data_IF_144276661376
#
_entry.id   IF_144276661376
#
_cell.length_a   1.000
_cell.length_b   1.000
_cell.length_c   1.000
_cell.angle_alpha   90.00
_cell.angle_beta   90.00
_cell.angle_gamma   90.00
#
_symmetry.space_group_name_H-M   'P 1'
#
loop_
_entity.id
_entity.type
_entity.pdbx_description
1 polymer ?
#
# COMPACT_ATOMS: atom_id res chain seq x y z
N UNK A 1 35.63 -46.70 -22.01
CA UNK A 1 34.27 -46.06 -20.93
C UNK A 1 34.62 -45.50 -19.62
N UNK A 2 34.72 -43.98 -19.99
CA UNK A 2 34.52 -43.43 -18.26
C UNK A 2 33.31 -42.51 -18.18
N UNK A 3 33.11 -42.75 -17.16
CA UNK A 3 31.78 -42.63 -16.66
C UNK A 3 31.80 -41.36 -15.88
N UNK A 4 31.63 -40.05 -16.23
CA UNK A 4 32.11 -38.45 -15.43
C UNK A 4 30.41 -38.82 -14.95
N UNK A 5 30.66 -39.06 -13.22
CA UNK A 5 30.17 -38.48 -11.89
C UNK A 5 29.60 -37.34 -11.97
N UNK A 6 28.53 -36.26 -12.67
CA UNK A 6 28.06 -34.82 -12.43
C UNK A 6 27.69 -35.33 -10.98
N UNK A 7 28.54 -34.77 -9.59
CA UNK A 7 28.08 -34.57 -8.44
C UNK A 7 27.08 -33.21 -8.87
N UNK A 8 26.20 -33.89 -8.55
CA UNK A 8 25.15 -32.93 -8.26
C UNK A 8 25.24 -32.18 -6.65
N UNK A 9 26.00 -31.35 -6.60
CA UNK A 9 25.76 -30.53 -5.39
C UNK A 9 24.25 -30.05 -5.35
N UNK A 10 23.62 -30.82 -4.21
CA UNK A 10 22.73 -30.36 -3.23
C UNK A 10 22.73 -29.50 -2.27
N UNK A 11 22.61 -28.29 -3.13
CA UNK A 11 22.79 -26.92 -2.30
C UNK A 11 21.51 -26.78 -1.44
N UNK A 12 21.66 -26.99 0.02
CA UNK A 12 20.49 -26.98 0.78
C UNK A 12 19.45 -25.82 0.84
N UNK A 13 18.47 -25.45 0.68
CA UNK A 13 17.61 -24.73 0.45
C UNK A 13 17.63 -23.67 1.51
N UNK A 14 18.66 -22.46 0.95
CA UNK A 14 18.88 -21.68 2.09
C UNK A 14 17.71 -20.63 2.18
N UNK A 15 16.50 -20.69 3.16
CA UNK A 15 15.76 -19.41 3.52
C UNK A 15 16.06 -17.88 3.26
N UNK A 16 17.58 -17.84 3.70
CA UNK A 16 17.83 -16.93 3.68
C UNK A 16 18.32 -15.84 2.46
N UNK A 17 18.12 -14.62 2.28
CA UNK A 17 18.70 -13.77 1.46
C UNK A 17 19.89 -13.27 1.53
N UNK A 18 21.53 -13.17 1.07
CA UNK A 18 22.69 -12.31 1.20
C UNK A 18 21.94 -10.83 0.87
N UNK A 19 21.43 -9.81 1.70
CA UNK A 19 21.36 -8.91 1.94
C UNK A 19 22.73 -7.83 1.34
N UNK A 20 23.93 -8.49 1.53
CA UNK A 20 24.99 -7.32 1.76
C UNK A 20 25.60 -7.52 0.15
N UNK A 21 24.86 -8.52 -0.23
CA UNK A 21 25.07 -8.79 -2.16
C UNK A 21 24.58 -7.23 -2.58
N UNK A 22 25.25 -7.32 -3.86
CA UNK A 22 24.36 -6.58 -5.03
C UNK A 22 24.62 -7.03 -6.40
N UNK A 23 24.60 -8.47 -6.37
CA UNK A 23 24.00 -9.26 -7.64
C UNK A 23 23.06 -9.59 -7.83
N UNK A 24 22.48 -10.16 -9.13
CA UNK A 24 21.35 -10.98 -9.60
C UNK A 24 19.88 -10.48 -9.01
N UNK A 25 19.57 -11.10 -8.42
CA UNK A 25 17.96 -11.52 -8.10
C UNK A 25 18.02 -9.92 -6.49
N UNK A 26 18.92 -10.19 -6.16
CA UNK A 26 19.08 -9.13 -4.37
C UNK A 26 19.52 -7.71 -5.21
N UNK A 27 20.10 -7.15 -6.17
CA UNK A 27 20.04 -5.92 -6.63
C UNK A 27 19.06 -5.81 -7.33
N UNK A 28 18.24 -6.54 -8.01
CA UNK A 28 17.40 -6.11 -8.33
C UNK A 28 16.08 -5.95 -7.34
N UNK A 29 15.91 -6.60 -5.96
CA UNK A 29 15.23 -6.25 -5.01
C UNK A 29 15.68 -5.31 -4.37
N UNK A 30 17.29 -4.90 -3.89
CA UNK A 30 17.19 -3.30 -3.51
C UNK A 30 16.93 -2.21 -4.49
N UNK A 31 17.19 -1.94 -5.79
CA UNK A 31 16.96 -1.39 -6.67
C UNK A 31 15.33 -1.36 -6.53
N UNK A 32 14.27 -2.11 -6.89
CA UNK A 32 12.92 -2.25 -6.21
C UNK A 32 12.72 -1.85 -4.83
N UNK A 33 12.85 -1.92 -3.81
CA UNK A 33 12.50 -1.45 -2.82
C UNK A 33 12.72 -0.02 -2.46
N UNK A 34 14.52 0.41 -3.17
CA UNK A 34 14.50 2.31 -2.79
C UNK A 34 13.54 2.86 -4.15
N UNK A 35 12.78 2.16 -5.00
CA UNK A 35 11.94 3.04 -5.80
C UNK A 35 10.50 3.03 -4.98
N UNK A 36 10.01 2.18 -4.17
CA UNK A 36 8.73 2.28 -3.56
C UNK A 36 9.38 3.02 -1.97
N UNK A 37 10.56 3.25 -1.53
CA UNK A 37 11.20 4.19 -0.63
C UNK A 37 10.73 5.52 -0.98
N UNK A 38 11.55 5.90 -2.21
CA UNK A 38 11.19 7.68 -2.76
C UNK A 38 9.34 7.66 -3.02
N UNK A 39 8.79 6.67 -4.12
CA UNK A 39 7.50 6.89 -3.69
C UNK A 39 6.69 7.46 -2.81
N UNK A 40 7.15 6.40 -1.51
CA UNK A 40 6.44 6.95 0.02
C UNK A 40 7.31 8.21 0.30
N UNK A 41 8.37 8.72 0.26
CA UNK A 41 9.02 9.64 0.40
C UNK A 41 8.21 10.80 -0.20
N UNK A 42 7.78 10.77 -1.15
CA UNK A 42 7.11 11.69 -1.94
C UNK A 42 6.14 11.80 -1.31
N UNK A 43 5.04 10.84 -1.46
CA UNK A 43 3.53 10.18 -1.26
C UNK A 43 3.49 11.25 0.28
N UNK A 44 4.01 11.17 1.26
CA UNK A 44 4.42 11.91 2.41
C UNK A 44 5.26 13.15 2.82
N UNK A 45 5.55 13.48 1.75
CA UNK A 45 6.49 14.59 1.58
C UNK A 45 5.39 15.47 2.27
N UNK A 46 4.19 15.96 2.27
CA UNK A 46 3.45 17.24 3.05
C UNK A 46 3.45 16.78 4.42
N UNK A 47 3.24 16.19 4.84
CA UNK A 47 2.98 15.29 6.30
C UNK A 47 3.43 16.57 6.88
N UNK A 48 4.80 16.29 7.04
CA UNK A 48 5.67 17.00 8.21
C UNK A 48 5.79 18.30 8.39
N UNK A 49 5.46 19.03 6.83
CA UNK A 49 5.08 20.31 6.37
C UNK A 49 4.09 21.10 6.74
N UNK A 50 2.70 20.08 7.02
CA UNK A 50 1.85 20.57 7.10
C UNK A 50 1.62 21.87 7.66
N UNK A 51 2.02 22.24 8.45
CA UNK A 51 2.07 23.73 9.50
C UNK A 51 2.43 24.61 8.60
N UNK A 52 3.63 24.58 7.99
CA UNK A 52 4.02 25.47 7.28
C UNK A 52 3.31 25.53 5.88
N UNK A 53 2.65 24.68 5.34
CA UNK A 53 1.62 24.86 4.58
C UNK A 53 0.61 25.28 5.09
N UNK A 54 0.31 24.79 6.12
CA UNK A 54 -1.20 25.97 6.67
C UNK A 54 -1.12 27.46 6.45
N UNK A 55 -0.12 27.84 7.20
CA UNK A 55 0.83 29.08 7.64
C UNK A 55 0.72 30.02 6.29
N UNK A 56 1.40 29.49 5.19
CA UNK A 56 1.79 30.15 3.87
C UNK A 56 0.33 30.01 3.10
N UNK A 57 -1.09 29.00 3.46
CA UNK A 57 -2.02 29.49 2.31
C UNK A 57 -3.24 29.88 3.67
N UNK A 58 -2.81 29.99 5.23
CA UNK A 58 -3.78 30.44 5.98
C UNK A 58 -5.28 29.36 5.94
N UNK A 59 -4.74 28.15 5.62
CA UNK A 59 -5.56 27.38 5.54
C UNK A 59 -6.41 27.20 6.95
N UNK A 60 -7.49 26.22 6.96
CA UNK A 60 -8.75 26.08 8.11
C UNK A 60 -8.48 24.72 8.55
N UNK A 61 -8.64 24.81 9.73
CA UNK A 61 -8.31 22.89 9.97
C UNK A 61 -9.39 22.42 9.01
N UNK A 62 -10.38 22.75 8.23
CA UNK A 62 -10.86 21.40 7.63
C UNK A 62 -10.69 21.62 6.43
N UNK A 63 -9.87 22.95 5.76
CA UNK A 63 -8.93 22.59 4.15
C UNK A 63 -7.77 21.35 4.38
N UNK A 64 -7.19 22.21 5.91
CA UNK A 64 -5.78 20.95 6.02
C UNK A 64 -6.60 19.15 6.51
N UNK A 65 -7.21 19.10 6.82
CA UNK A 65 -8.10 17.56 6.65
C UNK A 65 -8.70 17.17 5.43
N UNK A 66 -8.96 18.11 4.73
CA UNK A 66 -9.51 17.65 3.42
C UNK A 66 -8.39 17.18 2.29
N UNK A 67 -6.87 18.06 2.57
CA UNK A 67 -5.31 17.51 2.22
C UNK A 67 -5.41 16.10 2.61
N UNK A 68 -5.78 16.14 3.64
CA UNK A 68 -4.98 14.51 4.12
C UNK A 68 -6.14 13.50 3.72
N UNK A 69 -7.39 13.89 3.54
CA UNK A 69 -8.22 12.59 3.00
C UNK A 69 -8.07 12.34 1.38
N UNK A 70 -7.75 13.45 0.73
CA UNK A 70 -7.58 13.46 -0.98
C UNK A 70 -6.20 12.52 -0.94
N UNK A 71 -5.07 12.41 -0.20
CA UNK A 71 -4.42 11.22 -0.12
C UNK A 71 -4.22 9.87 -0.82
N UNK A 72 -5.75 9.40 -0.22
CA UNK A 72 -6.30 7.99 -0.21
C UNK A 72 -7.54 7.71 -1.31
N UNK A 73 -7.87 8.96 -1.93
CA UNK A 73 -9.03 9.04 -2.81
C UNK A 73 -8.68 8.36 -4.23
N UNK A 74 -7.45 9.13 -4.82
CA UNK A 74 -7.42 8.14 -5.86
C UNK A 74 -6.80 7.01 -6.23
N UNK A 75 -5.97 6.76 -4.48
CA UNK A 75 -5.19 5.36 -4.65
C UNK A 75 -5.98 4.14 -4.57
N UNK A 76 -7.54 4.14 -4.52
CA UNK A 76 -8.02 2.71 -4.50
C UNK A 76 -8.20 2.47 -6.16
N UNK A 77 -8.42 3.38 -6.86
CA UNK A 77 -8.79 3.21 -8.29
C UNK A 77 -7.40 2.90 -9.06
N UNK A 78 -6.15 3.48 -8.59
CA UNK A 78 -4.88 3.70 -9.04
C UNK A 78 -4.04 2.12 -9.13
N UNK A 79 -4.07 1.57 -7.75
CA UNK A 79 -3.95 0.29 -7.10
C UNK A 79 -4.53 -0.82 -8.12
N UNK A 80 -6.07 -0.44 -8.95
CA UNK A 80 -6.39 -1.21 -9.28
C UNK A 80 -5.74 -1.25 -11.11
N UNK A 81 -6.36 -0.06 -11.51
CA UNK A 81 -5.41 0.29 -13.25
C UNK A 81 -3.80 -0.41 -13.58
N UNK A 82 -3.17 0.27 -12.20
CA UNK A 82 -1.80 0.00 -12.47
C UNK A 82 -1.56 -1.33 -12.27
N UNK A 83 -2.19 -2.27 -10.67
CA UNK A 83 -2.11 -3.86 -11.71
C UNK A 83 -2.48 -4.03 -12.47
N UNK A 84 -3.21 -3.74 -13.23
CA UNK A 84 -3.53 -4.60 -14.79
C UNK A 84 -2.47 -3.99 -15.70
N UNK A 85 -1.81 -2.87 -15.55
CA UNK A 85 -1.07 -2.32 -16.61
C UNK A 85 0.40 -2.99 -16.42
N UNK A 86 0.75 -3.09 -15.19
CA UNK A 86 1.70 -4.12 -14.96
C UNK A 86 2.31 -5.00 -15.42
N UNK A 87 1.14 -5.75 -15.26
CA UNK A 87 1.08 -7.66 -15.61
C UNK A 87 1.04 -7.44 -17.25
N UNK A 88 0.78 -6.11 -18.01
CA UNK A 88 0.81 -6.40 -19.60
C UNK A 88 2.13 -5.45 -20.09
N UNK A 89 2.37 -4.49 -19.61
CA UNK A 89 3.44 -3.57 -19.62
C UNK A 89 4.63 -4.08 -19.19
N UNK A 90 4.92 -4.45 -18.14
CA UNK A 90 6.15 -5.05 -17.48
C UNK A 90 6.63 -3.99 -16.36
N UNK A 91 6.89 -4.55 -14.90
CA UNK A 91 7.34 -3.78 -14.10
C UNK A 91 8.66 -2.62 -14.46
N UNK A 92 9.65 -2.93 -15.27
CA UNK A 92 10.36 -1.89 -15.59
C UNK A 92 9.48 -0.66 -15.77
N UNK A 93 9.00 -0.69 -16.79
CA UNK A 93 8.34 0.79 -17.71
C UNK A 93 7.78 1.33 -16.74
N UNK A 94 6.84 0.24 -15.86
CA UNK A 94 5.32 0.89 -15.05
C UNK A 94 6.03 1.49 -13.71
N UNK A 95 7.31 0.76 -13.43
CA UNK A 95 7.74 1.70 -12.22
C UNK A 95 8.47 3.16 -12.65
N UNK A 96 9.18 2.95 -13.67
CA UNK A 96 9.78 4.48 -13.98
C UNK A 96 8.96 5.39 -14.30
N UNK A 97 7.54 4.62 -15.58
CA UNK A 97 6.77 5.67 -15.50
C UNK A 97 5.97 5.99 -14.39
N UNK A 98 5.71 5.66 -13.55
CA UNK A 98 5.05 5.62 -12.20
C UNK A 98 5.88 7.46 -11.03
N UNK A 99 7.26 6.86 -11.53
CA UNK A 99 8.24 7.88 -10.76
C UNK A 99 8.50 9.24 -11.53
N UNK A 100 8.32 8.99 -12.75
CA UNK A 100 8.47 9.92 -13.49
C UNK A 100 7.32 10.89 -12.97
N UNK A 101 6.03 10.54 -13.15
CA UNK A 101 4.62 11.18 -13.13
C UNK A 101 5.05 11.57 -11.52
N UNK A 102 4.75 10.77 -10.87
CA UNK A 102 5.05 11.22 -9.09
C UNK A 102 6.41 12.42 -9.06
N UNK A 103 7.10 12.22 -9.68
CA UNK A 103 7.95 13.84 -9.41
C UNK A 103 7.35 15.05 -9.98
N UNK A 104 7.21 15.19 -11.32
CA UNK A 104 5.92 16.20 -11.28
C UNK A 104 4.17 16.79 -11.12
N UNK A 105 4.34 15.28 -10.82
CA UNK A 105 2.55 15.68 -9.39
C UNK A 105 3.02 16.45 -8.43
N UNK A 106 4.55 16.27 -7.78
CA UNK A 106 5.27 16.36 -6.85
C UNK A 106 5.83 18.25 -6.77
N UNK A 107 6.62 18.08 -8.16
CA UNK A 107 6.82 19.54 -8.30
C UNK A 107 5.24 20.50 -8.50
N UNK A 108 4.51 20.12 -9.26
CA UNK A 108 3.23 20.87 -9.03
C UNK A 108 2.47 21.14 -7.87
N UNK A 109 2.60 19.88 -6.78
CA UNK A 109 2.28 20.36 -5.48
C UNK A 109 3.35 21.41 -4.31
N UNK A 110 4.07 21.38 -4.73
CA UNK A 110 5.30 22.33 -4.41
C UNK A 110 5.25 23.96 -4.78
N UNK A 111 4.98 23.76 -5.91
CA UNK A 111 4.97 25.13 -6.74
C UNK A 111 3.39 25.88 -6.77
N UNK A 112 2.56 24.96 -6.45
CA UNK A 112 1.09 25.39 -5.95
C UNK A 112 0.88 26.50 -5.72
N UNK A 113 0.11 27.34 -5.92
CA UNK A 113 0.12 29.00 -5.56
C UNK A 113 -1.59 29.18 -4.62
N UNK A 114 -2.55 28.36 -4.93
CA UNK A 114 -4.08 28.40 -4.24
C UNK A 114 -4.32 27.12 -3.56
N UNK A 115 -5.11 27.37 -3.32
CA UNK A 115 -5.71 26.38 -2.12
C UNK A 115 -5.70 25.03 -2.94
N UNK A 116 -6.64 25.58 -4.18
CA UNK A 116 -7.58 24.61 -5.36
C UNK A 116 -6.59 23.54 -5.89
N UNK A 117 -5.15 24.47 -6.05
CA UNK A 117 -4.17 23.66 -7.15
C UNK A 117 -3.24 23.11 -6.01
N UNK A 118 -3.17 23.56 -4.71
CA UNK A 118 -2.71 22.20 -4.00
C UNK A 118 -3.51 21.07 -3.91
N UNK A 119 -4.83 21.62 -3.71
CA UNK A 119 -5.82 20.16 -3.03
C UNK A 119 -5.83 19.01 -4.66
N UNK A 120 -6.01 20.15 -5.70
CA UNK A 120 -6.23 18.97 -7.10
C UNK A 120 -4.98 18.29 -7.24
N UNK A 121 -3.31 19.09 -6.90
CA UNK A 121 -1.96 18.19 -6.79
C UNK A 121 -1.93 16.90 -5.82
N UNK A 122 -2.97 17.40 -5.11
CA UNK A 122 -2.81 16.47 -3.76
C UNK A 122 -3.38 15.16 -3.98
N UNK A 123 -4.72 15.24 -4.50
CA UNK A 123 -5.72 14.45 -5.43
C UNK A 123 -4.77 13.75 -6.41
N UNK A 124 -4.11 13.95 -7.09
CA UNK A 124 -3.36 13.46 -8.33
C UNK A 124 -2.39 12.69 -8.01
N UNK A 125 -1.59 13.26 -6.39
CA UNK A 125 -0.28 12.62 -5.90
C UNK A 125 -0.83 11.06 -5.11
N UNK A 126 -2.18 11.12 -4.91
CA UNK A 126 -2.93 9.33 -4.35
C UNK A 126 -2.55 8.44 -6.04
N UNK A 127 -1.84 8.39 -6.90
CA UNK A 127 -1.73 7.77 -7.37
C UNK A 127 -0.48 7.22 -7.60
N UNK A 128 0.46 7.83 -6.84
CA UNK A 128 1.82 7.56 -6.29
C UNK A 128 2.19 5.87 -5.35
N UNK A 129 1.02 6.24 -4.80
CA UNK A 129 0.29 4.75 -3.54
C UNK A 129 0.22 3.63 -4.02
N UNK A 130 0.16 3.82 -5.75
CA UNK A 130 -0.12 2.42 -6.58
C UNK A 130 1.89 1.69 -6.86
N UNK A 131 2.43 2.34 -6.19
CA UNK A 131 3.79 2.09 -6.67
C UNK A 131 3.91 0.66 -5.92
N UNK A 132 3.27 0.30 -4.66
CA UNK A 132 3.38 -1.11 -3.95
C UNK A 132 3.11 -2.54 -5.10
N UNK A 133 2.53 -1.46 -5.73
CA UNK A 133 1.62 -3.20 -6.81
C UNK A 133 2.85 -3.44 -7.47
N UNK A 134 3.63 -2.33 -8.38
CA UNK A 134 4.58 -3.13 -9.56
C UNK A 134 5.67 -3.69 -9.18
N UNK A 135 6.40 -3.41 -7.70
CA UNK A 135 7.28 -4.32 -7.02
C UNK A 135 6.89 -5.68 -6.49
N UNK A 136 5.86 -5.63 -6.09
CA UNK A 136 5.17 -7.04 -5.90
C UNK A 136 5.27 -7.87 -6.90
N UNK A 137 4.94 -7.54 -7.93
CA UNK A 137 5.04 -8.03 -9.77
C UNK A 137 6.59 -8.33 -10.02
N UNK A 138 7.29 -7.29 -9.52
CA UNK A 138 8.80 -7.28 -10.02
C UNK A 138 9.63 -8.60 -8.68
N UNK A 139 9.26 -8.57 -7.42
CA UNK A 139 9.51 -9.66 -6.83
C UNK A 139 9.09 -10.98 -6.80
N UNK A 140 7.81 -10.97 -7.73
CA UNK A 140 7.51 -12.35 -8.23
C UNK A 140 7.85 -12.72 -8.99
N UNK A 141 8.63 -12.15 -10.22
CA UNK A 141 9.46 -12.29 -11.26
C UNK A 141 10.72 -12.61 -11.04
N UNK A 142 11.49 -12.20 -9.99
CA UNK A 142 12.72 -12.75 -9.66
C UNK A 142 12.99 -13.25 -8.33
N UNK A 143 12.00 -13.65 -7.67
CA UNK A 143 11.93 -14.62 -6.12
C UNK A 143 11.55 -15.82 -6.60
N UNK A 144 12.02 -16.80 -6.14
CA UNK A 144 11.07 -18.38 -5.89
C UNK A 144 10.22 -18.18 -5.04
N UNK A 145 9.45 -19.24 -5.31
CA UNK A 145 8.25 -19.09 -4.40
C UNK A 145 8.28 -19.43 -2.95
N UNK A 146 9.75 -20.09 -2.33
CA UNK A 146 10.33 -20.41 -1.02
C UNK A 146 10.88 -19.07 -0.30
N UNK A 147 10.88 -17.97 -1.31
CA UNK A 147 12.16 -16.85 -0.95
C UNK A 147 11.08 -15.35 -0.94
N UNK A 148 9.80 -15.95 -2.02
CA UNK A 148 8.69 -14.71 -2.49
C UNK A 148 8.66 -13.95 -1.05
N UNK A 149 8.18 -14.42 -0.04
CA UNK A 149 7.35 -13.95 1.11
C UNK A 149 8.74 -12.82 1.55
N UNK A 150 9.82 -13.53 2.21
CA UNK A 150 10.89 -12.79 2.32
C UNK A 150 11.12 -11.47 1.97
N UNK A 151 11.39 -11.62 0.43
CA UNK A 151 11.84 -10.55 -0.45
C UNK A 151 10.76 -9.15 -0.23
N UNK A 152 9.08 -9.98 -0.50
CA UNK A 152 8.26 -8.82 -0.70
C UNK A 152 7.92 -8.30 0.66
N UNK A 153 8.57 -8.92 1.97
CA UNK A 153 8.28 -8.25 2.87
C UNK A 153 9.39 -7.13 3.30
N UNK A 154 10.85 -7.73 2.47
CA UNK A 154 11.74 -6.86 2.46
C UNK A 154 11.40 -4.72 1.83
N UNK A 155 10.72 -5.34 0.39
CA UNK A 155 10.56 -5.21 -0.32
C UNK A 155 9.39 -3.69 0.23
N UNK A 156 7.61 -4.46 0.89
CA UNK A 156 7.25 -3.44 1.33
C UNK A 156 7.60 -2.96 2.67
N UNK A 157 8.45 -3.26 3.60
CA UNK A 157 8.97 -2.94 4.73
C UNK A 157 9.54 -1.51 4.53
N UNK A 158 10.64 -2.46 4.21
CA UNK A 158 11.71 -0.82 3.93
C UNK A 158 11.56 0.20 2.73
N UNK A 159 10.64 -0.36 1.55
CA UNK A 159 9.51 0.54 1.29
C UNK A 159 8.82 1.88 1.77
N UNK A 160 8.05 1.02 2.87
CA UNK A 160 7.50 2.09 3.73
C UNK A 160 8.16 2.90 4.96
N UNK A 161 9.27 2.53 5.26
CA UNK A 161 10.39 3.47 5.56
C UNK A 161 10.52 5.13 4.85
N UNK A 162 9.95 5.19 3.94
CA UNK A 162 10.17 6.36 2.96
C UNK A 162 9.62 7.36 3.21
N UNK A 163 7.98 7.18 4.07
CA UNK A 163 7.32 8.03 4.68
C UNK A 163 7.81 8.72 6.24
N UNK A 164 9.03 7.89 7.03
CA UNK A 164 9.44 8.11 8.15
C UNK A 164 10.55 8.96 8.14
N UNK A 165 11.43 8.45 6.77
CA UNK A 165 12.54 9.27 6.25
C UNK A 165 11.98 10.36 5.53
N UNK A 166 10.60 10.98 5.07
CA UNK A 166 10.26 12.11 4.56
C UNK A 166 9.74 12.82 6.13
N UNK A 167 9.08 12.31 7.18
CA UNK A 167 8.87 12.87 8.52
C UNK A 167 10.20 13.15 9.36
N UNK A 168 11.26 13.16 9.03
CA UNK A 168 12.89 12.91 10.19
C UNK A 168 13.41 13.85 9.27
N UNK A 169 13.62 13.58 7.67
CA UNK A 169 14.40 14.64 6.82
C UNK A 169 13.77 16.26 6.13
N UNK A 170 12.25 15.66 5.81
CA UNK A 170 11.65 16.96 4.81
C UNK A 170 11.81 18.32 6.04
N UNK A 171 10.99 18.45 7.65
CA UNK A 171 11.74 19.51 8.13
C UNK A 171 13.18 20.02 8.53
N UNK A 172 13.79 19.67 8.57
CA UNK A 172 15.20 19.58 8.67
C UNK A 172 15.56 20.25 7.49
N UNK A 173 15.42 19.65 5.98
CA UNK A 173 15.68 20.20 4.59
C UNK A 173 14.49 21.57 4.65
N UNK A 174 14.04 21.95 5.08
CA UNK A 174 12.85 22.87 4.59
C UNK A 174 13.44 24.36 6.09
N UNK A 175 13.98 24.08 6.62
CA UNK A 175 14.58 25.16 7.82
C UNK A 175 16.11 25.13 6.90
N UNK A 176 17.07 24.12 6.14
CA UNK A 176 18.44 24.49 5.52
C UNK A 176 17.96 25.45 4.61
N UNK A 177 16.58 25.24 3.68
CA UNK A 177 16.23 26.19 2.61
C UNK A 177 16.32 27.40 2.87
N UNK A 178 15.71 27.72 4.35
CA UNK A 178 14.79 28.62 4.70
C UNK A 178 14.24 29.64 4.81
N UNK A 179 13.83 30.49 4.83
CA UNK A 179 12.57 31.34 4.15
C UNK A 179 11.24 30.68 4.75
N UNK A 180 9.59 31.47 4.31
CA UNK A 180 8.61 31.07 3.81
C UNK A 180 8.48 30.14 2.62
N UNK A 181 9.41 30.15 2.03
CA UNK A 181 9.10 28.57 1.01
C UNK A 181 10.04 27.79 1.12
N UNK A 182 11.04 27.62 2.19
CA UNK A 182 11.54 26.46 2.65
C UNK A 182 11.17 25.19 2.36
N UNK A 183 9.76 24.89 2.92
CA UNK A 183 8.72 23.48 2.65
C UNK A 183 8.53 23.19 1.41
N UNK A 184 8.51 24.37 0.62
CA UNK A 184 9.00 24.58 -1.22
C UNK A 184 9.55 23.41 -1.67
N UNK A 185 10.35 23.62 -1.06
CA UNK A 185 12.10 23.40 -1.80
C UNK A 185 12.06 22.37 -1.16
N UNK A 186 11.86 21.93 -0.36
CA UNK A 186 12.12 20.32 0.22
C UNK A 186 11.15 19.39 -0.12
N UNK A 187 9.85 19.77 -0.55
CA UNK A 187 8.81 19.09 -1.35
C UNK A 187 9.82 18.59 -2.62
N UNK A 188 9.81 19.37 -3.10
CA UNK A 188 10.65 19.65 -4.52
C UNK A 188 11.52 18.63 -4.83
N UNK A 189 12.29 18.57 -3.72
CA UNK A 189 14.12 18.02 -4.22
C UNK A 189 13.33 16.47 -3.50
N UNK A 190 12.46 16.27 -3.34
CA UNK A 190 11.80 14.41 -3.10
C UNK A 190 11.36 14.15 -4.63
N UNK A 191 10.65 15.46 -5.00
CA UNK A 191 9.98 15.65 -6.64
C UNK A 191 11.46 15.74 -7.65
N UNK A 192 12.52 16.21 -7.64
CA UNK A 192 13.81 15.93 -8.28
C UNK A 192 14.27 14.32 -8.17
N UNK A 193 14.30 14.15 -6.96
CA UNK A 193 14.71 12.51 -6.99
C UNK A 193 14.02 11.52 -7.45
N UNK A 194 12.81 11.63 -7.13
CA UNK A 194 12.13 10.57 -8.14
C UNK A 194 11.85 10.88 -9.69
N UNK A 195 12.53 11.94 -10.10
CA UNK A 195 12.59 11.96 -11.39
C UNK A 195 13.89 11.22 -12.17
N UNK A 196 14.71 11.83 -11.39
CA UNK A 196 16.36 11.32 -11.37
C UNK A 196 15.92 10.18 -11.42
N UNK A 197 15.39 9.30 -10.49
CA UNK A 197 15.24 7.56 -9.92
C UNK A 197 14.76 7.43 -11.47
N UNK A 198 13.63 7.70 -11.50
CA UNK A 198 12.89 7.06 -12.94
C UNK A 198 13.79 6.51 -13.72
N UNK A 199 14.93 7.39 -14.61
CA UNK A 199 15.95 7.04 -14.90
C UNK A 199 16.39 6.23 -14.74
N UNK A 200 17.16 6.09 -13.75
CA UNK A 200 17.96 5.18 -13.28
C UNK A 200 17.47 3.95 -12.98
N UNK A 201 16.19 3.68 -12.37
CA UNK A 201 15.65 2.23 -12.80
C UNK A 201 15.06 1.96 -14.07
N UNK A 202 15.40 2.83 -14.62
CA UNK A 202 14.49 2.46 -16.36
C UNK A 202 15.88 1.53 -16.73
N UNK A 203 17.16 2.21 -16.38
CA UNK A 203 18.53 1.83 -16.92
C UNK A 203 19.11 0.77 -16.54
N UNK A 204 18.72 0.33 -15.62
CA UNK A 204 19.35 -0.19 -14.01
C UNK A 204 18.53 -1.92 -14.21
N UNK A 205 17.30 -2.13 -14.74
CA UNK A 205 16.24 -2.91 -14.06
C UNK A 205 15.92 -3.85 -15.14
N UNK A 206 15.33 -4.86 -15.29
CA UNK A 206 15.06 -5.51 -16.18
C UNK A 206 13.85 -6.21 -15.64
N UNK A 207 12.75 -6.73 -16.41
CA UNK A 207 11.21 -7.00 -16.26
C UNK A 207 11.47 -8.46 -15.74
N UNK A 208 12.30 -9.51 -16.26
CA UNK A 208 12.89 -10.98 -15.99
C UNK A 208 14.55 -11.19 -15.47
N UNK A 209 14.37 -12.44 -14.80
CA UNK A 209 16.23 -13.01 -15.12
C UNK A 209 16.32 -13.42 -16.78
N UNK A 210 17.15 -12.99 -16.95
CA UNK A 210 18.21 -13.44 -18.39
C UNK A 210 17.34 -14.77 -18.83
N UNK A 211 16.69 -15.09 -19.93
CA UNK A 211 16.25 -16.65 -20.08
C UNK A 211 15.09 -17.06 -19.55
N UNK A 212 14.41 -15.77 -19.25
CA UNK A 212 13.26 -16.15 -18.57
C UNK A 212 12.47 -15.77 -19.39
N UNK A 213 10.92 -16.04 -19.58
CA UNK A 213 9.29 -15.53 -20.57
C UNK A 213 8.70 -14.50 -19.46
N UNK A 214 8.68 -13.24 -19.22
CA UNK A 214 7.37 -12.47 -18.75
C UNK A 214 5.99 -12.77 -19.41
N UNK A 215 5.45 -13.56 -18.32
CA UNK A 215 4.20 -14.15 -18.39
C UNK A 215 2.89 -12.78 -18.55
N UNK A 216 2.54 -12.62 -19.78
CA UNK A 216 1.32 -11.40 -19.75
C UNK A 216 0.06 -12.93 -19.87
N UNK A 217 -1.36 -11.96 -19.09
CA UNK A 217 -2.92 -12.40 -18.93
C UNK A 217 -2.96 -12.23 -20.46
N UNK A 218 -3.54 -13.37 -20.59
CA UNK A 218 -4.30 -13.61 -22.26
C UNK A 218 -5.24 -12.42 -22.38
N UNK A 219 -5.82 -11.70 -21.90
CA UNK A 219 -6.71 -10.74 -21.89
C UNK A 219 -6.47 -9.62 -21.26
N UNK A 220 -6.87 -8.19 -21.39
CA UNK A 220 -6.71 -6.88 -20.68
C UNK A 220 -7.82 -6.56 -20.38
N UNK A 221 -8.20 -5.96 -19.11
CA UNK A 221 -9.72 -5.02 -18.85
C UNK A 221 -10.07 -6.16 -17.27
N UNK A 222 -9.46 -7.14 -17.18
CA UNK A 222 -10.12 -7.66 -15.80
C UNK A 222 -9.75 -8.94 -15.52
N UNK A 223 -9.39 -9.50 -14.58
CA UNK A 223 -9.02 -10.92 -14.02
C UNK A 223 -9.70 -11.88 -14.78
N UNK A 224 -8.92 -12.88 -15.29
CA UNK A 224 -9.39 -14.08 -15.68
C UNK A 224 -10.29 -15.33 -14.76
N UNK A 225 -11.23 -15.17 -14.44
CA UNK A 225 -11.79 -16.74 -13.21
C UNK A 225 -11.97 -17.60 -13.82
N UNK A 226 -12.44 -18.79 -13.31
CA UNK A 226 -12.47 -20.07 -13.83
C UNK A 226 -13.86 -20.54 -13.77
N UNK A 227 -14.94 -20.14 -12.62
CA UNK A 227 -15.79 -20.80 -12.50
C UNK A 227 -16.62 -19.84 -12.38
N UNK A 228 -18.24 -20.13 -12.91
CA UNK A 228 -19.55 -19.19 -12.80
C UNK A 228 -19.63 -18.41 -11.34
N UNK A 229 -19.26 -19.29 -10.32
CA UNK A 229 -19.59 -18.85 -9.09
C UNK A 229 -18.32 -17.98 -8.85
N UNK A 230 -17.07 -18.07 -9.53
CA UNK A 230 -15.98 -16.74 -9.24
C UNK A 230 -15.65 -15.76 -9.47
N UNK A 231 -17.06 -16.23 -10.59
CA UNK A 231 -17.45 -14.78 -11.96
C UNK A 231 -18.04 -14.06 -11.00
N UNK A 232 -19.53 -14.78 -10.39
CA UNK A 232 -20.39 -13.86 -9.39
C UNK A 232 -19.33 -13.49 -8.50
N UNK A 233 -18.20 -13.72 -7.34
CA UNK A 233 -17.50 -13.35 -6.23
C UNK A 233 -16.66 -12.26 -6.94
N UNK A 234 -16.30 -12.00 -8.35
CA UNK A 234 -15.68 -11.25 -8.71
C UNK A 234 -16.15 -10.12 -9.01
N UNK A 235 -17.41 -10.28 -9.24
CA UNK A 235 -18.46 -8.80 -9.21
C UNK A 235 -18.47 -8.34 -8.09
N UNK A 236 -18.95 -9.12 -7.06
CA UNK A 236 -19.58 -8.60 -5.96
C UNK A 236 -18.05 -8.21 -5.00
N UNK A 237 -17.26 -8.56 -4.94
CA UNK A 237 -15.86 -7.92 -4.38
C UNK A 237 -14.82 -7.03 -4.81
N UNK A 238 -16.00 -6.39 -5.94
CA UNK A 238 -15.82 -5.07 -7.08
C UNK A 238 -16.52 -3.92 -5.79
N UNK A 239 -18.01 -4.44 -6.03
CA UNK A 239 -18.93 -3.38 -4.96
C UNK A 239 -18.44 -2.53 -3.87
N UNK A 240 -17.20 -3.03 -2.63
CA UNK A 240 -16.97 -2.35 -1.80
C UNK A 240 -15.92 -1.64 -2.13
N UNK A 241 -14.92 -1.54 -3.38
CA UNK A 241 -14.16 -0.39 -3.41
C UNK A 241 -14.61 0.74 -4.31
N UNK A 242 -15.98 0.46 -4.91
CA UNK A 242 -17.33 1.86 -5.62
C UNK A 242 -17.65 2.20 -4.08
N UNK A 243 -18.09 1.76 -3.38
CA UNK A 243 -18.60 1.70 -1.58
C UNK A 243 -17.78 3.29 -1.14
N UNK A 244 -16.43 2.51 -1.03
CA UNK A 244 -15.56 3.38 -0.17
C UNK A 244 -15.46 4.75 -0.67
N UNK A 245 -15.55 4.20 -2.23
CA UNK A 245 -14.59 5.64 -3.30
C UNK A 245 -16.36 6.81 -2.98
N UNK A 246 -17.67 6.03 -2.68
CA UNK A 246 -18.94 6.66 -2.52
C UNK A 246 -18.77 7.40 -1.26
N UNK A 247 -18.16 6.96 -0.10
CA UNK A 247 -18.14 7.45 1.09
C UNK A 247 -17.55 8.05 1.04
N UNK A 248 -16.36 8.04 0.31
CA UNK A 248 -15.40 9.46 0.04
C UNK A 248 -15.86 10.78 -0.22
N UNK A 249 -16.64 10.31 -1.47
CA UNK A 249 -17.48 11.48 -1.92
C UNK A 249 -18.04 12.00 -1.14
N UNK A 250 -18.92 11.26 -0.52
CA UNK A 250 -20.23 12.06 0.13
C UNK A 250 -19.36 12.71 1.88
N UNK A 251 -18.24 12.46 2.30
CA UNK A 251 -17.52 13.03 3.11
C UNK A 251 -16.69 14.38 2.87
N UNK A 252 -16.46 14.29 1.42
CA UNK A 252 -16.23 16.11 0.68
C UNK A 252 -17.33 16.70 0.21
N UNK A 253 -18.35 15.93 0.48
CA UNK A 253 -19.47 16.82 0.14
C UNK A 253 -20.55 17.98 1.43
N UNK A 254 -21.35 18.52 0.92
CA UNK A 254 -22.23 20.02 1.24
C UNK A 254 -22.07 19.55 3.03
N UNK A 255 -22.42 17.73 3.35
CA UNK A 255 -22.76 17.55 4.88
C UNK A 255 -21.57 17.82 5.73
N UNK A 256 -20.16 17.44 5.22
CA UNK A 256 -19.63 17.08 6.35
C UNK A 256 -18.53 18.18 6.06
N UNK A 257 -17.27 18.02 5.04
CA UNK A 257 -16.40 19.16 4.36
C UNK A 257 -16.23 20.01 3.80
N UNK A 258 -17.47 20.11 3.25
CA UNK A 258 -18.29 20.56 2.03
C UNK A 258 -17.27 21.78 0.96
N UNK A 259 -16.10 20.40 0.49
CA UNK A 259 -15.29 20.90 -0.43
C UNK A 259 -15.65 20.75 -1.80
N UNK A 260 -16.86 19.81 -2.12
CA UNK A 260 -17.74 19.52 -3.63
C UNK A 260 -19.09 19.85 -3.12
N UNK A 261 -19.35 20.35 -4.14
CA UNK A 261 -20.89 21.03 -4.51
C UNK A 261 -21.43 19.52 -4.27
N UNK A 262 -22.81 19.61 -4.00
CA UNK A 262 -23.88 18.18 -4.18
C UNK A 262 -24.27 17.99 -5.74
N UNK A 263 -24.12 18.91 -6.49
CA UNK A 263 -24.17 18.30 -7.75
C UNK A 263 -22.98 17.74 -8.32
N UNK A 264 -21.74 18.06 -7.99
CA UNK A 264 -20.24 17.25 -7.97
C UNK A 264 -20.58 15.86 -7.40
N UNK A 265 -21.12 16.09 -6.58
CA UNK A 265 -20.91 14.59 -5.55
C UNK A 265 -21.92 13.67 -5.89
N UNK A 266 -22.91 13.96 -6.64
CA UNK A 266 -24.36 13.49 -7.39
C UNK A 266 -23.64 12.87 -8.75
N UNK A 267 -22.76 13.68 -9.32
CA UNK A 267 -22.15 13.27 -10.69
C UNK A 267 -21.26 12.46 -10.33
N UNK A 268 -20.37 12.61 -9.44
CA UNK A 268 -19.22 11.16 -8.99
C UNK A 268 -20.16 9.91 -8.30
N UNK A 269 -21.17 9.94 -7.68
CA UNK A 269 -22.30 8.49 -7.78
C UNK A 269 -22.56 8.20 -9.42
N UNK A 270 -23.20 8.76 -9.90
CA UNK A 270 -23.29 8.35 -11.31
C UNK A 270 -22.06 7.60 -12.09
N UNK A 271 -21.13 8.56 -12.01
CA UNK A 271 -19.61 8.19 -12.66
C UNK A 271 -19.84 6.42 -12.01
N UNK A 272 -19.53 6.71 -10.75
CA UNK A 272 -19.05 5.32 -10.42
C UNK A 272 -19.83 3.97 -10.35
N UNK A 273 -21.49 4.48 -10.61
CA UNK A 273 -22.45 3.54 -11.27
C UNK A 273 -21.98 3.07 -12.42
N UNK A 274 -21.49 4.43 -13.59
CA UNK A 274 -21.41 4.20 -14.54
C UNK A 274 -20.43 3.07 -14.76
N UNK A 275 -18.83 3.69 -14.12
CA UNK A 275 -17.70 2.46 -14.42
C UNK A 275 -17.98 1.24 -13.63
N UNK A 276 -18.57 1.11 -12.46
CA UNK A 276 -18.85 -0.24 -12.47
C UNK A 276 -20.04 -1.50 -13.22
N UNK A 277 -20.43 -0.65 -13.93
CA UNK A 277 -21.67 -1.26 -14.77
C UNK A 277 -20.60 -1.60 -16.13
N UNK A 278 -19.74 -0.93 -16.98
CA UNK A 278 -18.50 -0.62 -17.86
C UNK A 278 -17.98 -1.79 -17.54
N UNK A 279 -17.30 -1.29 -16.29
CA UNK A 279 -16.16 -2.92 -15.58
C UNK A 279 -16.90 -4.29 -15.57
N UNK A 280 -17.90 -4.70 -15.17
CA UNK A 280 -18.69 -5.76 -14.74
C UNK A 280 -19.01 -5.78 -16.22
N UNK A 281 -18.99 -5.26 -17.45
CA UNK A 281 -19.53 -5.87 -18.99
C UNK A 281 -18.01 -6.35 -19.12
N UNK A 282 -16.83 -5.65 -18.78
CA UNK A 282 -15.72 -6.03 -19.41
C UNK A 282 -15.05 -7.23 -18.87
N UNK A 283 -15.68 -7.56 -17.51
CA UNK A 283 -14.94 -8.58 -16.69
C UNK A 283 -16.10 -9.69 -17.32
N UNK A 284 -17.39 -9.67 -17.91
CA UNK A 284 -18.09 -10.56 -18.24
C UNK A 284 -17.39 -10.57 -20.04
N UNK A 285 -16.69 -10.29 -20.54
CA UNK A 285 -16.16 -10.45 -22.27
C UNK A 285 -15.10 -11.34 -21.99
N UNK A 286 -14.47 -10.39 -20.88
CA UNK A 286 -12.74 -11.51 -21.04
C UNK A 286 -13.25 -12.98 -20.38
N UNK A 287 -14.52 -13.08 -19.45
CA UNK A 287 -14.73 -14.37 -19.03
C UNK A 287 -15.77 -15.19 -19.77
N UNK A 288 -16.17 -14.54 -20.99
CA UNK A 288 -17.04 -15.57 -21.70
C UNK A 288 -16.86 -17.05 -21.86
N UNK A 289 -15.52 -17.26 -21.65
CA UNK A 289 -15.52 -18.75 -21.92
C UNK A 289 -15.66 -19.60 -21.13
N UNK A 290 -16.00 -18.78 -19.44
CA UNK A 290 -16.50 -20.01 -18.24
C UNK A 290 -17.75 -20.39 -18.17
N UNK A 291 -18.79 -19.58 -19.08
CA UNK A 291 -20.51 -19.71 -19.43
C UNK A 291 -20.20 -21.08 -20.40
N UNK A 292 -18.84 -21.19 -21.44
CA UNK A 292 -19.04 -22.30 -22.52
C UNK A 292 -18.66 -23.57 -21.75
N UNK A 293 -17.68 -23.53 -20.69
CA UNK A 293 -17.27 -24.58 -20.13
C UNK A 293 -15.95 -24.74 -20.46
N UNK A 294 -15.31 -24.00 -21.03
CA UNK A 294 -13.86 -23.98 -21.78
C UNK A 294 -12.63 -23.59 -21.11
N UNK A 295 -12.79 -23.85 -19.77
CA UNK A 295 -11.81 -23.65 -19.36
C UNK A 295 -10.67 -24.96 -18.70
N UNK A 296 -9.39 -24.55 -20.02
CA UNK A 296 -8.70 -26.16 -19.65
C UNK A 296 -8.00 -25.63 -18.26
N UNK A 297 -7.98 -27.47 -17.38
CA UNK A 297 -8.01 -27.75 -16.16
C UNK A 297 -6.64 -27.32 -15.73
N UNK A 298 -5.22 -26.81 -15.95
CA UNK A 298 -3.85 -26.19 -15.91
C UNK A 298 -4.31 -24.92 -15.46
N UNK A 299 -5.57 -23.82 -16.19
CA UNK A 299 -5.94 -22.72 -15.96
C UNK A 299 -6.33 -22.00 -14.76
N UNK A 300 -7.11 -23.39 -14.02
CA UNK A 300 -8.04 -23.23 -13.07
C UNK A 300 -7.00 -22.67 -11.62
N UNK A 301 -7.48 -22.13 -10.76
CA UNK A 301 -7.82 -21.67 -9.61
C UNK A 301 -8.63 -20.97 -9.36
N UNK A 302 -9.16 -20.69 -7.87
CA UNK A 302 -10.21 -20.62 -6.73
C UNK A 302 -10.19 -19.19 -6.78
N UNK A 303 -10.74 -18.02 -7.52
CA UNK A 303 -10.83 -16.60 -6.94
C UNK A 303 -11.42 -16.46 -5.76
N UNK A 304 -12.03 -17.31 -5.12
CA UNK A 304 -12.03 -17.03 -3.02
C UNK A 304 -10.28 -16.92 -2.28
N UNK A 305 -9.94 -17.10 -3.24
CA UNK A 305 -8.15 -17.39 -2.71
C UNK A 305 -7.80 -15.67 -2.65
N UNK A 306 -8.31 -15.14 -3.74
CA UNK A 306 -8.23 -13.33 -4.06
C UNK A 306 -9.04 -12.64 -2.98
N UNK A 307 -10.47 -13.33 -2.90
CA UNK A 307 -11.16 -12.72 -1.63
C UNK A 307 -10.74 -12.74 -0.37
N UNK A 308 -10.35 -13.59 0.12
CA UNK A 308 -9.77 -14.19 1.29
C UNK A 308 -8.21 -12.88 1.24
N UNK A 309 -7.44 -12.94 0.77
CA UNK A 309 -6.41 -12.16 0.42
C UNK A 309 -6.73 -10.34 0.77
N UNK A 310 -7.98 -10.33 -0.08
CA UNK A 310 -8.20 -8.56 -0.15
C UNK A 310 -8.82 -8.56 1.20
N UNK A 311 -9.43 -9.29 1.85
CA UNK A 311 -10.25 -9.09 2.92
C UNK A 311 -8.82 -9.14 4.03
N UNK A 312 -8.50 -10.01 4.15
CA UNK A 312 -7.27 -10.16 5.05
C UNK A 312 -6.46 -8.67 5.02
N UNK A 313 -6.15 -8.18 3.80
CA UNK A 313 -5.10 -6.71 3.87
C UNK A 313 -5.69 -5.62 3.79
N UNK A 314 -7.61 -5.51 3.88
CA UNK A 314 -8.73 -4.95 4.22
C UNK A 314 -8.23 -4.46 5.53
N UNK A 315 -8.22 -5.77 6.64
CA UNK A 315 -7.89 -5.42 7.91
C UNK A 315 -6.23 -5.32 8.46
N UNK A 316 -5.96 -5.68 7.88
CA UNK A 316 -4.19 -5.64 8.21
C UNK A 316 -3.53 -4.08 8.26
N UNK A 317 -3.54 -4.31 6.39
CA UNK A 317 -3.37 -2.57 6.11
C UNK A 317 -4.14 -1.75 6.62
N UNK A 318 -5.64 -1.70 6.22
CA UNK A 318 -6.66 -0.90 6.57
C UNK A 318 -6.91 -0.08 8.08
N UNK A 319 -6.60 -1.38 8.91
CA UNK A 319 -5.81 -0.97 10.41
C UNK A 319 -4.48 -0.03 10.31
N UNK A 320 -3.18 -0.32 10.12
CA UNK A 320 -2.23 0.32 9.95
C UNK A 320 -2.58 1.14 9.46
N UNK A 321 -2.52 1.58 8.54
CA UNK A 321 -3.36 3.38 8.08
C UNK A 321 -4.18 3.96 9.22
N UNK A 322 -5.56 3.12 9.55
CA UNK A 322 -6.37 4.15 10.62
C UNK A 322 -5.30 4.20 11.95
N UNK A 323 -4.41 3.29 12.02
CA UNK A 323 -4.00 3.52 13.88
C UNK A 323 -3.00 4.31 13.64
N UNK A 324 -1.75 4.56 12.15
CA UNK A 324 -0.96 5.57 11.96
C UNK A 324 -1.56 6.92 12.74
N UNK A 325 -2.66 7.00 12.19
CA UNK A 325 -3.58 8.25 11.91
C UNK A 325 -3.37 8.99 13.09
N UNK A 326 -4.04 8.20 14.17
CA UNK A 326 -4.75 8.36 15.50
C UNK A 326 -4.10 8.57 16.99
N UNK A 327 -2.59 7.47 16.80
CA UNK A 327 -1.47 7.29 18.03
C UNK A 327 -1.43 8.20 17.91
N UNK A 328 -0.53 9.62 17.77
CA UNK A 328 -0.24 10.30 18.05
C UNK A 328 -0.98 11.43 19.29
N UNK A 329 -2.57 11.18 18.31
CA UNK A 329 -3.29 12.55 19.50
C UNK A 329 -3.94 11.04 20.35
N UNK A 330 -3.84 9.82 20.70
CA UNK A 330 -4.49 8.75 21.43
C UNK A 330 -3.06 9.18 22.42
N UNK A 331 -1.90 9.22 22.39
CA UNK A 331 -0.89 9.30 23.58
C UNK A 331 -1.06 10.51 24.01
N UNK A 332 -1.22 11.53 23.34
CA UNK A 332 -0.97 12.96 23.68
C UNK A 332 -2.70 13.17 24.82
N UNK A 333 -3.49 12.56 24.65
CA UNK A 333 -4.65 12.62 25.37
C UNK A 333 -5.59 11.73 26.29
N UNK A 334 -4.41 10.81 26.53
CA UNK A 334 -4.65 9.41 27.60
C UNK A 334 -3.50 10.07 28.32
N UNK A 335 -2.08 10.10 28.00
CA UNK A 335 -0.82 10.17 29.25
C UNK A 335 -0.29 11.66 29.15
N UNK A 336 -1.35 12.78 28.87
CA UNK A 336 -0.97 14.56 29.00
C UNK A 336 0.68 14.44 28.73
N UNK A 337 1.13 13.62 27.43
CA UNK A 337 2.19 13.94 26.90
C UNK A 337 2.33 15.24 26.05
N UNK A 338 3.42 15.71 25.92
CA UNK A 338 4.01 16.69 25.18
C UNK A 338 3.64 16.59 23.73
N UNK A 339 3.33 17.15 22.40
CA UNK A 339 3.43 16.99 21.09
C UNK A 339 4.50 15.98 20.51
N UNK A 340 5.39 16.35 20.90
CA UNK A 340 7.06 16.23 20.11
C UNK A 340 6.63 14.18 20.94
N UNK A 341 6.73 14.29 22.22
CA UNK A 341 6.80 12.78 23.09
C UNK A 341 5.57 11.77 22.49
N UNK A 342 4.27 12.40 22.30
CA UNK A 342 3.21 11.64 21.87
C UNK A 342 3.97 11.24 20.39
N UNK A 343 3.77 11.93 19.51
CA UNK A 343 4.79 11.74 18.18
C UNK A 343 5.42 10.95 17.89
N UNK A 344 6.50 10.87 19.12
CA UNK A 344 7.73 9.54 18.51
C UNK A 344 7.81 8.33 19.38
N UNK A 345 6.69 8.46 20.34
CA UNK A 345 5.76 6.93 20.91
C UNK A 345 5.04 6.66 19.51
N UNK A 346 4.33 7.24 18.92
CA UNK A 346 3.17 6.77 17.75
C UNK A 346 4.20 6.35 16.83
N UNK A 347 5.32 7.08 16.19
CA UNK A 347 6.34 6.39 15.03
C UNK A 347 6.78 4.89 15.17
N UNK A 348 6.51 4.83 16.85
CA UNK A 348 7.52 3.62 17.40
C UNK A 348 6.61 2.04 16.17
N UNK A 349 5.38 2.71 16.35
CA UNK A 349 4.19 1.93 15.33
C UNK A 349 4.63 1.19 14.21
N UNK A 350 4.79 2.51 13.33
CA UNK A 350 5.21 2.64 12.15
C UNK A 350 6.52 2.12 11.74
N UNK A 351 7.56 2.57 12.60
CA UNK A 351 8.69 1.75 12.45
C UNK A 351 9.01 0.02 12.64
N UNK A 352 7.91 -0.81 12.99
CA UNK A 352 8.24 -2.19 13.01
C UNK A 352 7.95 -2.84 11.83
N UNK A 353 7.33 -1.27 10.70
CA UNK A 353 7.67 -2.50 8.97
C UNK A 353 8.59 -2.66 8.91
N UNK A 354 9.82 -1.84 9.23
CA UNK A 354 11.14 -2.38 8.74
C UNK A 354 11.82 -3.90 9.07
N UNK A 355 10.71 -4.80 10.30
CA UNK A 355 11.41 -5.43 10.67
C UNK A 355 10.09 -6.77 10.57
N UNK A 356 8.84 -5.91 10.93
CA UNK A 356 7.76 -7.39 11.33
C UNK A 356 7.20 -7.27 9.59
N UNK A 357 7.43 -6.84 8.85
CA UNK A 357 6.84 -7.30 7.08
C UNK A 357 7.69 -8.18 6.65
N UNK A 358 9.13 -8.18 6.76
CA UNK A 358 9.95 -8.69 6.34
C UNK A 358 10.06 -10.18 7.04
N UNK A 359 9.83 -10.57 8.45
CA UNK A 359 9.78 -10.99 9.46
C UNK A 359 8.24 -12.09 8.92
N UNK A 360 7.31 -11.44 8.83
CA UNK A 360 5.78 -11.58 8.36
C UNK A 360 6.06 -12.69 7.03
N UNK A 361 6.76 -12.02 5.82
CA UNK A 361 6.81 -12.55 4.49
C UNK A 361 8.18 -14.01 4.84
N UNK A 362 8.57 -13.99 6.02
CA UNK A 362 9.74 -15.26 6.61
C UNK A 362 8.82 -16.57 6.94
N UNK A 363 8.17 -15.76 7.57
CA UNK A 363 7.30 -16.64 8.48
C UNK A 363 6.39 -17.50 7.94
N UNK A 364 5.61 -16.94 6.90
CA UNK A 364 4.83 -17.40 5.55
C UNK A 364 5.53 -18.55 5.03
N UNK A 365 6.89 -17.90 4.16
CA UNK A 365 7.74 -19.13 3.74
C UNK A 365 7.99 -20.16 4.42
N UNK A 366 8.16 -20.06 5.44
CA UNK A 366 8.98 -21.50 6.29
C UNK A 366 7.82 -22.18 6.74
N UNK A 367 7.28 -21.44 7.67
CA UNK A 367 5.56 -22.54 8.31
C UNK A 367 4.56 -22.89 7.32
N UNK A 368 4.67 -22.03 6.38
CA UNK A 368 3.14 -22.56 5.43
C UNK A 368 2.37 -21.20 5.70
N UNK A 369 1.84 -20.70 4.41
CA UNK A 369 1.17 -19.42 4.17
C UNK A 369 -0.23 -19.27 4.89
N UNK A 370 -1.33 -20.06 4.95
CA UNK A 370 -2.60 -20.00 5.62
C UNK A 370 -2.01 -20.55 6.99
N UNK A 371 -1.75 -21.03 7.66
CA UNK A 371 -0.73 -21.35 9.00
C UNK A 371 -0.62 -19.88 9.65
N UNK A 372 0.34 -18.99 9.04
CA UNK A 372 0.98 -17.99 9.32
C UNK A 372 0.36 -17.16 9.42
N UNK A 373 -0.46 -16.69 8.30
CA UNK A 373 -1.48 -15.41 8.32
C UNK A 373 -2.87 -15.85 9.12
N UNK A 374 -3.17 -16.79 9.61
CA UNK A 374 -4.16 -16.77 10.65
C UNK A 374 -3.61 -16.85 11.91
N UNK A 375 -2.30 -17.57 12.37
CA UNK A 375 -1.80 -17.08 14.12
C UNK A 375 -1.52 -15.14 13.96
N UNK A 376 -1.14 -14.79 12.64
CA UNK A 376 -0.59 -13.41 12.56
C UNK A 376 -2.15 -12.74 13.09
N UNK A 377 -3.10 -13.09 12.23
CA UNK A 377 -4.27 -11.98 12.51
C UNK A 377 -5.20 -12.56 14.04
N UNK A 378 -4.60 -13.79 14.62
CA UNK A 378 -4.86 -13.86 16.05
C UNK A 378 -4.62 -13.12 16.92
N UNK A 379 -3.19 -13.13 16.85
CA UNK A 379 -2.43 -12.29 17.65
C UNK A 379 -2.40 -10.25 17.40
N UNK A 380 -2.78 -10.06 15.91
CA UNK A 380 -3.56 -8.57 15.67
C UNK A 380 -5.00 -8.77 16.30
N UNK A 381 -5.58 -9.41 16.69
CA UNK A 381 -6.86 -9.27 17.78
C UNK A 381 -6.45 -8.99 19.02
N UNK A 382 -5.57 -10.17 19.52
CA UNK A 382 -4.90 -9.89 21.04
C UNK A 382 -4.20 -8.90 21.29
N UNK A 383 -3.34 -8.50 19.97
CA UNK A 383 -3.18 -7.13 20.73
C UNK A 383 -3.60 -5.64 20.70
N UNK A 384 -4.68 -5.56 19.49
CA UNK A 384 -5.61 -4.97 19.51
C UNK A 384 -6.70 -4.56 20.94
N UNK A 385 -7.49 -5.68 21.09
CA UNK A 385 -7.68 -6.04 22.15
C UNK A 385 -7.24 -5.38 24.10
N UNK A 386 -5.96 -5.41 23.47
CA UNK A 386 -5.16 -5.34 25.20
C UNK A 386 -5.14 -3.44 24.49
N UNK A 387 -5.09 -3.15 23.54
CA UNK A 387 -4.62 -1.75 23.39
C UNK A 387 -6.27 -1.18 23.75
N UNK A 388 -7.60 -2.06 23.70
CA UNK A 388 -8.60 -1.17 24.26
C UNK A 388 -8.75 -0.74 25.51
N UNK A 389 -7.80 -1.76 26.49
CA UNK A 389 -8.26 -1.66 27.73
C UNK A 389 -6.78 -0.39 28.35
N UNK A 390 -5.94 0.18 26.92
CA UNK A 390 -4.89 1.42 27.76
C UNK A 390 -6.01 2.57 28.57
N UNK A 391 -5.52 2.23 29.68
CA UNK A 391 -5.93 3.83 30.04
C UNK A 391 -4.91 5.11 30.77
N UNK A 392 -5.45 6.50 31.09
CA UNK A 392 -4.44 6.60 31.63
C UNK A 392 -3.62 6.91 32.67
N UNK A 393 -4.20 5.54 33.70
CA UNK A 393 -3.62 5.04 34.68
C UNK A 393 -2.12 4.08 34.52
N UNK A 394 -1.90 3.78 32.70
CA UNK A 394 -1.23 2.78 32.75
C UNK A 394 0.38 3.35 32.15
N UNK A 395 1.55 2.74 32.92
CA UNK A 395 2.56 3.24 32.62
C UNK A 395 2.72 3.53 31.36
N UNK A 396 3.09 4.49 30.54
CA UNK A 396 3.60 5.08 29.36
C UNK A 396 4.27 3.71 28.88
N UNK A 397 5.42 3.09 29.40
CA UNK A 397 6.40 2.25 28.98
C UNK A 397 5.60 0.90 28.74
N UNK A 398 4.31 0.21 29.37
CA UNK A 398 4.01 -1.03 29.03
C UNK A 398 2.56 -0.54 28.08
N UNK A 399 2.58 0.55 28.01
CA UNK A 399 1.09 0.90 27.06
C UNK A 399 2.30 0.88 25.65
N UNK A 400 3.08 1.76 25.58
CA UNK A 400 4.02 1.83 24.31
C UNK A 400 4.60 -0.04 24.01
N UNK A 401 4.49 -1.10 24.92
CA UNK A 401 5.00 -2.61 24.53
C UNK A 401 4.17 -2.94 23.88
N UNK A 402 2.74 -3.10 24.59
CA UNK A 402 1.64 -3.35 24.07
C UNK A 402 1.06 -3.24 22.80
N UNK A 403 1.01 -1.96 22.74
CA UNK A 403 1.26 -0.96 21.14
C UNK A 403 1.95 -1.76 19.94
N UNK A 404 3.79 -1.41 20.11
CA UNK A 404 4.31 -2.47 19.62
C UNK A 404 4.23 -3.59 19.20
N UNK A 405 3.32 -4.31 20.09
CA UNK A 405 3.21 -5.64 20.03
C UNK A 405 2.32 -6.07 19.28
N UNK A 406 0.93 -5.42 19.16
CA UNK A 406 0.16 -5.17 18.14
C UNK A 406 0.47 -5.04 16.27
N UNK A 407 1.53 -3.57 16.46
CA UNK A 407 2.22 -3.45 15.48
C UNK A 407 2.84 -4.12 14.80
N UNK A 408 3.75 -5.28 15.52
CA UNK A 408 4.48 -6.55 14.88
C UNK A 408 3.70 -7.24 14.10
N UNK A 409 2.38 -7.88 15.39
CA UNK A 409 1.69 -9.12 14.56
C UNK A 409 0.60 -8.34 13.06
N UNK A 410 0.57 -7.08 13.14
CA UNK A 410 -0.46 -6.31 12.03
C UNK A 410 0.60 -6.41 11.21
N UNK A 411 1.95 -5.73 10.95
CA UNK A 411 2.60 -5.48 10.14
C UNK A 411 3.27 -6.59 9.21
N UNK A 412 3.57 -7.89 10.44
CA UNK A 412 4.08 -9.25 9.90
C UNK A 412 2.70 -9.84 8.99
N UNK A 413 1.35 -9.14 8.96
CA UNK A 413 0.00 -9.73 8.54
C UNK A 413 -0.10 -9.30 7.17
N UNK A 414 0.54 -8.08 6.80
CA UNK A 414 0.78 -7.36 5.30
C UNK A 414 1.81 -7.93 5.02
N UNK A 415 2.91 -8.29 5.68
CA UNK A 415 3.80 -9.01 4.79
C UNK A 415 3.51 -10.68 4.56
N UNK A 416 2.96 -11.67 5.54
CA UNK A 416 2.55 -12.37 4.79
C UNK A 416 0.96 -12.69 3.79
N UNK A 417 0.31 -11.79 3.60
CA UNK A 417 -0.57 -11.64 2.84
C UNK A 417 0.27 -11.29 1.25
N UNK A 418 1.14 -10.80 1.50
CA UNK A 418 1.85 -10.34 0.02
C UNK A 418 2.41 -11.31 -0.20
N UNK A 419 3.07 -12.47 0.56
CA UNK A 419 3.73 -13.73 0.42
C UNK A 419 2.98 -14.60 -0.58
N UNK A 420 1.50 -14.70 -0.04
CA UNK A 420 0.79 -15.72 -0.93
C UNK A 420 0.08 -15.21 -2.35
N UNK A 421 0.08 -14.00 -2.66
CA UNK A 421 -0.40 -12.98 -3.75
C UNK A 421 0.18 -13.52 -4.94
N UNK A 422 1.62 -13.52 -5.32
CA UNK A 422 2.18 -13.96 -6.46
C UNK A 422 1.78 -15.64 -6.45
N UNK A 423 1.88 -15.68 -5.38
CA UNK A 423 1.51 -17.56 -5.56
C UNK A 423 0.08 -18.33 -6.22
N UNK A 424 -0.68 -17.50 -6.21
CA UNK A 424 -2.17 -17.63 -6.58
C UNK A 424 -2.12 -17.49 -8.11
N UNK A 425 -1.93 -16.65 -8.82
CA UNK A 425 -1.41 -16.88 -10.16
C UNK A 425 -0.29 -16.08 -10.84
N UNK A 426 0.54 -16.33 -10.85
CA UNK A 426 1.97 -15.82 -11.66
C UNK A 426 1.48 -14.39 -12.92
N UNK A 427 0.87 -15.05 -13.65
CA UNK A 427 0.41 -14.19 -14.73
C UNK A 427 -0.50 -12.68 -14.83
N UNK A 428 -1.10 -13.05 -13.17
CA UNK A 428 -1.88 -11.94 -12.77
C UNK A 428 -1.59 -11.67 -11.29
N UNK A 429 -0.19 -11.43 -10.76
CA UNK A 429 0.19 -10.70 -9.62
C UNK A 429 -0.42 -9.64 -9.55
N UNK A 430 0.20 -8.54 -10.67
CA UNK A 430 -0.35 -7.10 -10.42
C UNK A 430 -1.82 -6.83 -10.36
N UNK A 431 -2.42 -7.68 -11.42
CA UNK A 431 -4.29 -7.21 -10.89
C UNK A 431 -4.55 -7.43 -9.42
N UNK A 432 -4.30 -9.06 -8.83
CA UNK A 432 -4.56 -9.74 -7.81
C UNK A 432 -3.62 -8.33 -6.47
N UNK A 433 -2.60 -8.20 -6.20
CA UNK A 433 -1.90 -7.21 -5.93
C UNK A 433 -2.50 -5.96 -5.77
N UNK A 434 -3.05 -5.68 -7.04
CA UNK A 434 -3.79 -4.40 -7.04
C UNK A 434 -5.37 -3.88 -6.28
N UNK A 435 -5.53 -5.43 -6.59
CA UNK A 435 -7.11 -5.54 -5.67
C UNK A 435 -6.87 -6.06 -4.26
N UNK A 436 -6.27 -6.46 -4.10
CA UNK A 436 -6.08 -6.40 -2.56
C UNK A 436 -5.24 -4.74 -1.78
N UNK A 437 -4.22 -4.17 -2.68
CA UNK A 437 -3.94 -3.01 -1.89
C UNK A 437 -4.96 -1.87 -2.51
N UNK A 438 -6.03 -2.43 -3.52
CA UNK A 438 -6.91 -1.10 -3.12
C UNK A 438 -8.06 -1.28 -2.10
N UNK A 439 -8.16 -2.94 -1.64
CA UNK A 439 -8.89 -3.38 -0.31
C UNK A 439 -8.41 -2.87 0.94
N UNK A 440 -6.72 -2.98 1.18
CA UNK A 440 -6.27 -2.34 1.95
C UNK A 440 -6.90 -0.87 2.74
N UNK A 441 -6.84 -0.06 1.05
CA UNK A 441 -7.02 1.69 1.67
C UNK A 441 -9.15 1.64 1.46
N UNK A 442 -9.56 0.60 1.19
CA UNK A 442 -11.37 0.30 1.52
C UNK A 442 -11.39 0.20 3.30
N UNK A 443 -10.10 -0.82 3.56
CA UNK A 443 -10.09 -1.05 5.18
C UNK A 443 -10.11 0.69 5.91
N UNK A 444 -8.78 1.36 5.35
CA UNK A 444 -8.66 2.81 6.20
C UNK A 444 -9.52 3.77 6.10
N UNK A 445 -10.15 3.72 4.45
CA UNK A 445 -11.70 4.38 4.34
C UNK A 445 -12.74 3.92 5.70
N UNK A 446 -13.26 2.81 5.90
CA UNK A 446 -14.43 1.71 6.52
C UNK A 446 -13.67 2.30 8.64
N UNK A 447 -12.54 2.10 8.40
CA UNK A 447 -11.99 2.13 10.19
C UNK A 447 -11.53 3.98 10.31
N UNK A 448 -11.46 4.70 9.50
CA UNK A 448 -11.02 6.29 10.12
C UNK A 448 -12.64 6.62 10.13
N UNK A 449 -13.95 5.86 9.24
CA UNK A 449 -15.29 6.29 9.42
C UNK A 449 -15.83 6.16 10.78
N UNK A 450 -15.25 4.83 11.41
CA UNK A 450 -15.87 4.59 12.62
C UNK A 450 -15.06 5.06 13.71
N UNK A 451 -13.90 5.51 13.07
CA UNK A 451 -13.22 6.19 14.30
C UNK A 451 -13.61 7.79 14.90
N UNK A 452 -14.59 8.11 13.39
CA UNK A 452 -15.19 9.62 13.63
C UNK A 452 -16.61 9.56 14.63
N UNK A 453 -16.64 8.23 14.88
CA UNK A 453 -17.74 8.12 15.51
C UNK A 453 -18.14 7.12 17.38
N UNK A 454 -16.56 6.53 17.48
CA UNK A 454 -16.53 5.90 18.64
C UNK A 454 -15.40 6.59 19.26
N UNK A 455 -15.15 6.19 20.80
CA UNK A 455 -13.61 6.64 21.32
C UNK A 455 -12.50 6.01 20.94
N UNK A 456 -11.39 5.92 21.15
CA UNK A 456 -9.74 5.91 21.05
C UNK A 456 -10.38 4.13 21.20
N UNK A 457 -10.67 3.56 22.58
CA UNK A 457 -10.84 2.53 22.87
C UNK A 457 -12.09 1.77 22.30
N UNK A 458 -13.26 2.43 22.47
CA UNK A 458 -14.05 1.50 21.47
C UNK A 458 -13.54 1.26 19.98
N UNK A 459 -12.79 1.81 19.53
CA UNK A 459 -12.07 1.76 18.28
C UNK A 459 -11.17 0.58 17.91
N UNK A 460 -10.37 0.57 19.12
CA UNK A 460 -9.48 -0.53 19.13
C UNK A 460 -9.81 -1.82 19.35
N UNK A 461 -11.19 -1.89 19.90
CA UNK A 461 -12.04 -3.13 20.62
C UNK A 461 -12.59 -3.55 19.07
N UNK A 462 -13.26 -2.45 18.22
CA UNK A 462 -13.77 -2.46 16.88
C UNK A 462 -12.51 -3.41 16.04
N UNK A 463 -11.02 -3.12 16.64
CA UNK A 463 -9.97 -4.12 15.08
C UNK A 463 -10.32 -5.11 15.72
N UNK A 464 -9.98 -5.30 17.38
CA UNK A 464 -9.70 -6.90 17.76
C UNK A 464 -10.81 -7.49 17.25
#
# INVERSE_FOLDING_TARGET
MISTRQRRTTVAPTFGLNLWSFTGNIRILHLTWFAFFITFLVWFSHAPLMASIQETFQLTAQEVKTLLILNVALTIPARIIIGMLVDSVGPRRMYSFLLFVSGFLCLGFAFATTYEQLAFMRFLMGFVGAGFVVGIRMVSEWFPAKQVGLAGGIYGGWGNFGSAAAAMSLPILALMFGGDDGWRYAIASTGILALIYSGIYFFSVTDTPQGSTYFKPKRAGGMEVTTVGDFVLYLLMNIPIYAATAVLAWKLGPSNVNLISAEVMNTIYLALVTIYAVQSIRIYQVNKQVFKGDVPEFQRYKFKQVAVLDLAYMVTFGTEVAVVSMLPLFFLATFDLSMVAAGLLAAGFAFMNVIARPAGGLISDRFGRKRSLSWLLVGMAGGFFLMSQITGSWPVLLALIVMMTAGVFEQAGNGAVFAIVPLVKRRMTGQIAGMAGAYGNVGAVCLLTVLSFVSPQSFFLVIA
#
